data_IF_612137734538
#
_entry.id   IF_612137734538
#
_cell.length_a   1.000
_cell.length_b   1.000
_cell.length_c   1.000
_cell.angle_alpha   90.00
_cell.angle_beta   90.00
_cell.angle_gamma   90.00
#
_symmetry.space_group_name_H-M   'P 1'
#
loop_
_entity.id
_entity.type
_entity.pdbx_description
1 polymer ?
#
# COMPACT_ATOMS: atom_id res chain seq x y z
N UNK A 1 -69.96 -17.50 3.35
CA UNK A 1 -69.28 -17.50 4.33
C UNK A 1 -67.79 -17.37 3.25
N UNK A 2 -67.18 -16.26 3.24
CA UNK A 2 -66.32 -16.05 2.40
C UNK A 2 -65.27 -16.62 3.15
N UNK A 3 -64.15 -17.54 2.60
CA UNK A 3 -62.82 -17.63 2.90
C UNK A 3 -61.93 -16.66 2.56
N UNK A 4 -61.30 -15.74 3.89
CA UNK A 4 -60.18 -14.79 3.63
C UNK A 4 -58.99 -15.73 3.57
N UNK A 5 -58.52 -15.69 2.76
CA UNK A 5 -57.07 -16.51 2.72
C UNK A 5 -55.96 -15.44 2.79
N UNK A 6 -55.43 -15.50 4.10
CA UNK A 6 -54.22 -14.51 4.99
C UNK A 6 -53.23 -14.38 4.20
N UNK A 7 -52.68 -13.50 3.15
CA UNK A 7 -51.26 -13.61 2.22
C UNK A 7 -50.00 -13.18 3.71
N UNK A 8 -49.70 -14.50 3.75
CA UNK A 8 -48.68 -14.95 4.73
C UNK A 8 -47.04 -14.22 4.31
N UNK A 9 -47.00 -12.57 4.94
CA UNK A 9 -45.56 -12.31 4.38
C UNK A 9 -44.32 -13.17 4.86
N UNK A 10 -43.80 -14.08 4.45
CA UNK A 10 -42.12 -14.03 4.99
C UNK A 10 -41.08 -13.00 4.78
N UNK A 11 -41.24 -12.15 5.65
CA UNK A 11 -39.65 -11.43 6.12
C UNK A 11 -38.45 -12.30 6.28
N UNK A 12 -38.06 -12.29 5.36
CA UNK A 12 -36.30 -12.91 5.54
C UNK A 12 -35.58 -12.00 6.10
N UNK A 13 -35.16 -12.14 6.95
CA UNK A 13 -33.69 -11.74 8.18
C UNK A 13 -32.59 -11.88 7.08
N UNK A 14 -32.54 -11.12 5.92
CA UNK A 14 -31.11 -11.33 5.15
C UNK A 14 -29.66 -11.32 6.61
N UNK A 15 -29.03 -11.96 6.62
CA UNK A 15 -27.85 -11.89 6.88
C UNK A 15 -26.88 -10.76 6.26
N UNK A 16 -26.30 -9.88 6.73
CA UNK A 16 -25.53 -8.65 6.14
C UNK A 16 -24.58 -9.70 6.93
N UNK A 17 -23.63 -10.26 6.13
CA UNK A 17 -22.24 -10.59 5.52
C UNK A 17 -21.69 -9.80 5.80
N UNK A 18 -21.01 -9.03 7.08
CA UNK A 18 -19.84 -8.08 6.96
C UNK A 18 -18.66 -8.81 6.96
N UNK A 19 -18.39 -8.62 5.37
CA UNK A 19 -17.21 -8.82 4.55
C UNK A 19 -15.80 -7.97 5.30
N UNK A 20 -15.29 -8.11 6.14
CA UNK A 20 -14.13 -7.36 7.02
C UNK A 20 -13.38 -7.04 5.68
N UNK A 21 -13.91 -5.66 4.98
CA UNK A 21 -13.23 -4.75 4.37
C UNK A 21 -11.94 -4.03 5.09
N UNK A 22 -11.01 -4.79 4.10
CA UNK A 22 -9.75 -4.17 5.34
C UNK A 22 -9.53 -3.11 4.43
N UNK A 23 -10.80 -1.85 5.12
CA UNK A 23 -9.71 -0.49 4.38
C UNK A 23 -8.46 -0.21 4.11
N UNK A 24 -8.57 -0.27 3.32
CA UNK A 24 -6.92 0.32 2.28
C UNK A 24 -6.29 1.74 3.47
N UNK A 25 -5.35 1.99 4.01
CA UNK A 25 -5.36 3.01 4.19
C UNK A 25 -4.94 3.93 3.18
N UNK A 26 -6.10 5.24 3.16
CA UNK A 26 -6.86 6.24 2.18
C UNK A 26 -5.65 6.87 2.77
N UNK A 27 -4.41 7.88 2.47
CA UNK A 27 -3.79 9.32 2.88
C UNK A 27 -4.12 10.26 1.95
N UNK A 28 -5.40 11.47 2.18
CA UNK A 28 -5.40 12.58 1.30
C UNK A 28 -4.46 13.42 1.93
N UNK A 29 -3.76 13.91 0.28
CA UNK A 29 -2.31 14.65 0.50
C UNK A 29 -2.56 16.05 0.07
N UNK A 30 -2.00 17.50 -0.06
CA UNK A 30 -2.32 18.33 -0.32
C UNK A 30 -0.89 18.30 -1.90
N UNK A 31 -1.78 19.39 -2.77
CA UNK A 31 -0.51 19.28 -4.03
C UNK A 31 0.54 20.63 -3.48
N UNK A 32 1.54 20.30 -3.73
CA UNK A 32 2.83 20.95 -3.49
C UNK A 32 3.67 20.47 -1.88
N UNK A 33 2.84 19.68 -1.19
CA UNK A 33 3.66 19.34 0.27
C UNK A 33 4.15 18.16 0.22
N UNK A 34 5.18 17.86 0.99
CA UNK A 34 5.84 16.60 1.34
C UNK A 34 4.99 15.58 1.89
N UNK A 35 5.16 14.31 1.02
CA UNK A 35 4.39 13.36 1.78
C UNK A 35 4.93 11.86 2.50
N UNK A 36 4.89 11.80 3.73
CA UNK A 36 5.67 10.90 4.01
C UNK A 36 5.13 9.25 4.13
N UNK A 37 5.21 8.62 3.39
CA UNK A 37 4.62 6.75 3.45
C UNK A 37 5.41 5.94 4.65
N UNK A 38 5.18 5.71 5.41
CA UNK A 38 5.86 4.94 6.69
C UNK A 38 5.15 3.67 6.53
N UNK A 39 5.87 2.54 6.65
CA UNK A 39 5.26 1.44 6.97
C UNK A 39 6.21 0.63 8.26
N UNK A 40 5.68 -0.35 8.94
CA UNK A 40 5.87 -0.90 9.63
C UNK A 40 5.60 -2.41 9.19
N UNK A 41 6.45 -3.63 9.88
CA UNK A 41 7.04 -4.81 9.15
C UNK A 41 8.08 -5.91 10.60
N UNK A 42 7.59 -6.95 10.69
CA UNK A 42 8.72 -7.90 11.23
C UNK A 42 9.95 -8.24 10.52
N UNK A 43 10.69 -8.21 11.55
CA UNK A 43 12.49 -7.85 10.97
C UNK A 43 12.20 -8.05 9.63
N UNK A 44 12.81 -7.61 8.90
CA UNK A 44 13.57 -8.17 7.31
C UNK A 44 15.00 -9.38 8.05
N UNK A 45 14.75 -9.79 7.34
CA UNK A 45 16.36 -11.17 7.68
C UNK A 45 17.29 -10.98 7.18
N UNK A 46 18.71 -10.52 7.69
CA UNK A 46 20.15 -10.69 7.06
C UNK A 46 20.03 -9.13 6.27
N UNK A 47 20.52 -9.66 5.06
CA UNK A 47 20.85 -8.56 4.07
C UNK A 47 19.88 -8.33 2.73
N UNK A 48 18.50 -8.34 3.27
CA UNK A 48 17.84 -8.37 2.14
C UNK A 48 16.99 -6.26 2.25
N UNK A 49 17.10 -5.87 0.98
CA UNK A 49 16.87 -4.71 0.74
C UNK A 49 15.53 -4.56 0.97
N UNK A 50 14.74 -2.94 1.45
CA UNK A 50 13.98 -2.55 0.99
C UNK A 50 13.42 -1.84 0.00
N UNK A 51 12.53 -2.26 -0.58
CA UNK A 51 12.37 -1.45 -2.02
C UNK A 51 10.60 -1.03 -1.90
N UNK A 52 10.53 0.20 -2.51
CA UNK A 52 9.89 0.94 -2.96
C UNK A 52 9.06 0.86 -4.09
N UNK A 53 8.06 0.90 -4.51
CA UNK A 53 7.31 0.90 -5.85
C UNK A 53 6.17 1.82 -5.59
N UNK A 54 5.96 2.33 -7.14
CA UNK A 54 4.32 2.89 -7.43
C UNK A 54 3.88 2.27 -8.60
N UNK A 55 2.61 2.24 -8.26
CA UNK A 55 1.53 1.78 -9.56
C UNK A 55 0.61 2.85 -9.91
N UNK A 56 0.80 3.39 -10.99
CA UNK A 56 -0.36 4.11 -11.51
C UNK A 56 -1.54 3.49 -12.01
N UNK A 57 -2.94 3.71 -11.97
CA UNK A 57 -4.17 3.33 -12.94
C UNK A 57 -3.45 2.54 -13.56
N UNK A 58 -3.80 0.91 -14.20
CA UNK A 58 -3.52 0.66 -15.25
C UNK A 58 -1.87 0.20 -16.05
N UNK A 59 -0.78 0.51 -14.97
CA UNK A 59 0.22 0.35 -15.08
C UNK A 59 1.24 -0.84 -14.03
N UNK A 60 1.80 -1.40 -14.88
CA UNK A 60 2.66 -2.11 -13.41
C UNK A 60 3.23 -1.30 -12.76
N UNK A 61 3.74 -1.99 -11.49
CA UNK A 61 4.32 -1.42 -10.15
C UNK A 61 5.69 -0.84 -11.10
N UNK A 62 6.73 0.30 -10.71
CA UNK A 62 7.03 0.87 -11.48
C UNK A 62 8.04 1.37 -9.82
N UNK A 63 9.75 0.79 -9.98
CA UNK A 63 10.34 1.24 -9.24
C UNK A 63 10.79 2.44 -8.69
N UNK A 64 11.13 2.83 -7.40
CA UNK A 64 11.41 4.44 -6.69
C UNK A 64 12.69 4.14 -6.17
N UNK A 65 12.85 3.04 -5.40
CA UNK A 65 13.88 3.65 -4.88
C UNK A 65 14.39 2.19 -3.67
N UNK A 66 15.49 2.30 -3.41
CA UNK A 66 15.43 0.70 -2.40
C UNK A 66 16.76 1.15 -1.29
N UNK A 67 16.94 0.32 -0.13
CA UNK A 67 17.74 0.76 0.61
C UNK A 67 17.98 -0.37 1.59
N UNK A 68 19.04 -0.82 2.56
CA UNK A 68 19.34 -1.63 3.52
C UNK A 68 19.11 -1.22 4.97
N UNK A 69 19.65 -0.04 5.17
CA UNK A 69 20.01 0.28 6.45
C UNK A 69 19.89 2.14 6.15
N UNK A 70 19.53 3.02 7.04
CA UNK A 70 19.90 4.72 7.13
C UNK A 70 19.08 5.18 6.41
N UNK A 71 19.60 6.54 5.96
CA UNK A 71 19.18 7.12 4.33
C UNK A 71 19.48 7.09 3.48
N UNK A 72 18.60 6.93 2.12
CA UNK A 72 19.26 6.75 1.10
C UNK A 72 18.33 7.92 -0.04
N UNK A 73 18.99 8.64 -0.91
CA UNK A 73 18.35 9.62 -1.60
C UNK A 73 18.72 9.18 -3.10
N UNK A 74 17.43 9.51 -3.81
CA UNK A 74 17.79 9.46 -5.05
C UNK A 74 16.70 10.95 -5.56
N UNK A 75 16.70 11.26 -7.37
CA UNK A 75 15.84 12.12 -7.63
C UNK A 75 14.53 11.78 -7.20
N UNK A 76 13.50 11.05 -6.97
CA UNK A 76 12.60 10.98 -6.91
C UNK A 76 12.14 10.63 -5.35
N UNK A 77 12.89 11.20 -4.56
CA UNK A 77 13.21 10.95 -2.91
C UNK A 77 14.03 10.07 -2.28
N UNK A 78 13.25 10.37 -0.72
CA UNK A 78 14.50 9.70 0.21
C UNK A 78 13.18 8.40 0.79
N UNK A 79 14.37 7.65 0.96
CA UNK A 79 13.61 6.15 2.40
C UNK A 79 14.98 6.31 3.39
N UNK A 80 14.10 6.65 4.81
CA UNK A 80 14.76 6.25 5.88
C UNK A 80 14.52 5.02 6.24
N UNK A 81 15.69 4.40 6.72
CA UNK A 81 15.18 2.62 7.06
C UNK A 81 15.53 2.86 8.49
N UNK A 82 14.97 2.52 9.78
CA UNK A 82 15.27 2.09 11.34
C UNK A 82 16.57 1.58 11.28
N UNK A 83 17.54 1.61 12.35
CA UNK A 83 18.64 0.82 12.50
C UNK A 83 18.08 -0.89 13.25
N UNK A 84 17.04 -1.01 13.64
CA UNK A 84 16.36 -2.39 14.14
C UNK A 84 15.68 -2.88 12.52
N UNK A 85 15.66 -1.98 11.49
CA UNK A 85 15.30 -2.49 10.58
C UNK A 85 13.52 -3.31 10.29
N UNK A 86 12.76 -2.49 11.31
CA UNK A 86 11.35 -2.73 11.61
C UNK A 86 10.63 -1.64 10.76
N UNK A 87 11.63 -0.52 10.55
CA UNK A 87 10.48 0.52 9.68
C UNK A 87 11.14 1.18 8.84
N UNK A 88 10.46 1.58 7.52
CA UNK A 88 10.97 2.28 6.70
C UNK A 88 9.43 3.29 6.40
N UNK A 89 10.56 4.55 5.65
CA UNK A 89 9.78 6.52 5.80
C UNK A 89 10.11 6.32 4.48
N UNK A 90 9.40 6.33 3.48
CA UNK A 90 9.88 6.88 2.18
C UNK A 90 9.05 9.07 1.96
N UNK A 91 10.20 9.45 1.77
CA UNK A 91 9.46 10.62 1.81
C UNK A 91 9.37 10.89 0.08
N UNK A 92 7.99 11.92 -0.59
CA UNK A 92 8.29 12.28 -1.70
C UNK A 92 7.82 13.91 -1.69
N UNK A 93 9.26 14.30 -2.18
CA UNK A 93 9.01 15.97 -2.01
C UNK A 93 8.14 16.51 -3.11
N UNK A 94 7.48 17.67 -3.04
CA UNK A 94 6.58 18.31 -3.35
C UNK A 94 4.94 17.45 -4.41
N UNK A 95 4.41 16.75 -4.18
CA UNK A 95 3.66 16.03 -4.76
C UNK A 95 2.94 16.60 -5.91
N UNK A 96 2.58 16.18 -7.12
CA UNK A 96 1.36 16.82 -7.92
C UNK A 96 0.49 15.89 -8.70
N UNK A 97 -0.11 16.59 -8.78
CA UNK A 97 -1.61 15.37 -9.32
C UNK A 97 -1.65 14.25 -10.36
N UNK A 98 0.03 14.54 -10.82
CA UNK A 98 0.53 13.04 -11.52
C UNK A 98 0.75 12.28 -10.59
N UNK A 99 1.09 12.45 -9.18
CA UNK A 99 1.77 11.67 -8.27
C UNK A 99 0.82 10.32 -7.06
N UNK A 100 -0.27 10.93 -7.91
CA UNK A 100 -1.58 9.86 -7.48
C UNK A 100 -1.31 8.40 -8.03
N UNK A 101 -0.85 7.67 -7.02
CA UNK A 101 -0.84 6.11 -7.06
C UNK A 101 -1.09 5.43 -6.33
N UNK A 102 -0.44 3.82 -6.14
CA UNK A 102 -0.96 3.17 -5.14
C UNK A 102 0.81 2.93 -4.91
N UNK A 103 1.26 2.48 -3.85
CA UNK A 103 2.47 2.76 -3.42
C UNK A 103 2.38 1.12 -2.52
N UNK A 104 3.50 0.49 -3.10
CA UNK A 104 3.81 -0.19 -2.52
C UNK A 104 5.19 -0.65 -2.17
N UNK A 105 5.22 -1.55 -0.99
CA UNK A 105 7.09 -2.31 -0.58
C UNK A 105 7.19 -3.37 -0.88
N UNK A 106 8.12 -3.77 -0.72
CA UNK A 106 8.94 -5.53 -0.87
C UNK A 106 10.24 -5.66 -0.12
N UNK A 107 10.56 -6.64 -0.27
CA UNK A 107 11.92 -7.52 0.22
C UNK A 107 12.30 -8.00 -0.92
N UNK A 108 13.89 -7.18 -1.13
CA UNK A 108 15.05 -8.61 -2.23
C UNK A 108 16.18 -8.99 -1.36
N UNK A 109 16.77 -10.16 -1.77
CA UNK A 109 17.69 -10.05 -1.71
C UNK A 109 18.95 -9.36 -2.44
N UNK A 110 19.82 -9.66 -2.27
CA UNK A 110 21.22 -8.71 -3.13
C UNK A 110 21.20 -9.51 -4.56
N UNK A 111 20.89 -11.00 -4.66
CA UNK A 111 21.00 -11.71 -5.73
C UNK A 111 19.66 -11.56 -6.83
N UNK A 112 18.45 -11.36 -5.98
CA UNK A 112 17.25 -10.66 -6.68
C UNK A 112 17.17 -9.40 -7.24
N UNK A 113 18.19 -8.44 -7.01
CA UNK A 113 18.06 -7.48 -7.51
C UNK A 113 18.57 -7.25 -9.16
N UNK A 114 19.33 -8.36 -9.32
CA UNK A 114 19.93 -7.96 -10.83
C UNK A 114 19.85 -9.24 -11.52
N UNK A 115 17.93 -9.67 -11.22
CA UNK A 115 17.41 -10.23 -12.31
C UNK A 115 16.03 -9.79 -11.81
N UNK A 116 14.96 -10.51 -12.70
CA UNK A 116 13.72 -9.91 -13.10
C UNK A 116 12.72 -10.51 -11.69
N UNK A 117 12.65 -9.13 -10.50
CA UNK A 117 12.31 -9.72 -9.03
C UNK A 117 10.41 -10.39 -9.02
N UNK A 118 10.33 -11.97 -9.21
CA UNK A 118 9.26 -12.41 -8.61
C UNK A 118 9.17 -12.35 -6.73
N UNK A 119 8.73 -11.00 -6.69
CA UNK A 119 8.92 -9.95 -5.28
C UNK A 119 7.56 -10.73 -4.52
N UNK A 120 7.70 -11.34 -3.89
CA UNK A 120 5.77 -11.65 -2.67
C UNK A 120 6.20 -10.44 -2.39
N UNK A 121 4.97 -9.22 -2.95
CA UNK A 121 4.43 -8.02 -2.66
C UNK A 121 3.88 -8.19 -1.48
N UNK A 122 4.04 -8.07 -0.52
CA UNK A 122 3.67 -7.73 0.69
C UNK A 122 2.63 -6.41 0.46
N UNK A 123 1.35 -6.75 0.46
CA UNK A 123 0.59 -5.22 -0.38
C UNK A 123 0.19 -4.56 1.08
N UNK A 124 1.56 -3.49 1.74
CA UNK A 124 0.60 -3.03 2.47
C UNK A 124 0.09 -1.67 1.58
N UNK A 125 -1.28 -1.34 1.98
CA UNK A 125 -1.80 -0.27 1.62
C UNK A 125 -1.97 0.95 1.49
N UNK A 126 -1.14 1.92 1.50
CA UNK A 126 -1.41 3.61 1.23
C UNK A 126 -1.38 3.72 0.07
N UNK A 127 -3.00 4.00 -0.03
CA UNK A 127 -3.24 4.34 -1.40
C UNK A 127 -3.78 5.97 -1.62
N UNK A 128 -2.64 6.90 -2.24
CA UNK A 128 -3.05 8.15 -2.10
C UNK A 128 -4.45 8.36 -2.92
N UNK A 129 -5.42 8.75 -1.87
CA UNK A 129 -6.38 9.59 -3.18
C UNK A 129 -7.04 10.90 -2.72
N UNK A 130 -7.64 11.09 -3.99
CA UNK A 130 -7.95 12.53 -3.86
C UNK A 130 -9.58 12.84 -3.94
N UNK A 131 -10.30 14.00 -3.16
CA UNK A 131 -11.75 13.78 -3.21
C UNK A 131 -11.76 14.54 -4.37
#
# INVERSE_FOLDING_TARGET
MRLVTGVTVFLTLGIVVDAKTTQLSSMDCAEGEDVKLSCNHSTVSGSDYILWYRQNPNQSPQYIIHGLQNTVTNSMGSLTIASDRKSSTLVLPKLTLRDTAVYYFGFANHCAMTGTPEMPLFKNNCSIYQK
#
